data_IF_975142065502
#
_entry.id   IF_975142065502
#
_cell.length_a   1.000
_cell.length_b   1.000
_cell.length_c   1.000
_cell.angle_alpha   90.00
_cell.angle_beta   90.00
_cell.angle_gamma   90.00
#
_symmetry.space_group_name_H-M   'P 1'
#
loop_
_entity.id
_entity.type
_entity.pdbx_description
1 polymer ?
#
# COMPACT_ATOMS: atom_id res chain seq x y z
N UNK A 1 3.85 12.61 -15.72
CA UNK A 1 4.91 11.37 -16.11
C UNK A 1 5.10 10.43 -14.43
N UNK A 2 4.48 9.47 -14.60
CA UNK A 2 5.00 8.43 -13.53
C UNK A 2 5.42 7.33 -14.20
N UNK A 3 6.67 6.91 -13.40
CA UNK A 3 7.72 5.54 -13.65
C UNK A 3 6.93 4.53 -13.38
N UNK A 4 6.74 3.49 -14.30
CA UNK A 4 6.18 2.72 -13.64
C UNK A 4 7.62 1.48 -13.12
N UNK A 5 7.18 0.47 -12.27
CA UNK A 5 8.61 -1.06 -11.73
C UNK A 5 8.73 -1.61 -13.40
N UNK A 6 7.31 -2.08 -14.19
CA UNK A 6 7.90 -2.57 -15.34
C UNK A 6 8.68 -1.62 -16.20
N UNK A 7 9.03 -0.47 -16.29
CA UNK A 7 10.26 0.70 -16.57
C UNK A 7 9.19 1.25 -18.34
N UNK A 8 7.48 1.33 -18.09
CA UNK A 8 6.28 1.62 -18.44
C UNK A 8 6.34 3.54 -18.14
N UNK A 9 5.84 4.19 -18.42
CA UNK A 9 5.22 5.50 -18.16
C UNK A 9 3.82 5.37 -18.36
N UNK A 10 4.06 5.96 -17.38
CA UNK A 10 2.19 6.60 -16.94
C UNK A 10 2.18 8.26 -17.16
N UNK A 11 1.43 8.21 -18.39
CA UNK A 11 1.10 9.90 -18.51
C UNK A 11 -0.04 10.53 -18.75
N UNK A 12 -0.44 11.77 -18.20
CA UNK A 12 -1.43 12.46 -17.35
C UNK A 12 -1.27 13.46 -18.33
N UNK A 13 -2.46 13.76 -19.10
CA UNK A 13 -2.42 15.23 -19.46
C UNK A 13 -4.14 15.33 -19.63
N UNK A 14 -4.33 17.04 -19.63
CA UNK A 14 -5.72 17.42 -19.59
C UNK A 14 -6.18 17.62 -21.05
N UNK A 15 -6.85 17.32 -21.60
CA UNK A 15 -7.51 17.89 -22.86
C UNK A 15 -9.16 18.09 -22.70
N UNK A 16 -9.89 18.77 -24.20
CA UNK A 16 -10.44 19.23 -23.99
C UNK A 16 -11.30 18.16 -25.40
N UNK A 17 -12.36 17.22 -24.95
CA UNK A 17 -13.13 16.97 -26.02
C UNK A 17 -14.07 17.66 -27.11
N UNK A 18 -14.36 16.82 -28.45
CA UNK A 18 -15.04 17.91 -29.57
C UNK A 18 -16.15 18.92 -29.35
N UNK A 19 -16.39 18.32 -28.07
CA UNK A 19 -17.92 19.03 -27.56
C UNK A 19 -17.07 20.45 -26.38
N UNK A 20 -15.50 20.77 -26.49
CA UNK A 20 -15.05 21.74 -25.69
C UNK A 20 -14.71 21.29 -24.17
N UNK A 21 -15.29 19.99 -23.42
CA UNK A 21 -14.85 19.83 -22.03
C UNK A 21 -14.11 18.94 -22.05
N UNK A 22 -13.40 19.52 -20.76
CA UNK A 22 -12.24 19.29 -20.23
C UNK A 22 -12.34 17.43 -19.81
N UNK A 23 -10.93 16.91 -20.96
CA UNK A 23 -11.23 15.42 -19.83
C UNK A 23 -9.95 14.89 -19.30
N UNK A 24 -9.33 14.41 -18.40
CA UNK A 24 -7.45 13.95 -17.78
C UNK A 24 -7.96 12.29 -19.19
N UNK A 25 -6.63 12.74 -19.95
CA UNK A 25 -6.25 11.22 -20.75
C UNK A 25 -4.86 10.52 -19.75
N UNK A 26 -5.04 9.72 -19.00
CA UNK A 26 -4.15 8.22 -18.37
C UNK A 26 -3.58 7.27 -19.97
N UNK A 27 -2.74 7.64 -20.43
CA UNK A 27 -1.67 7.05 -21.35
C UNK A 27 -0.65 6.06 -21.02
N UNK A 28 -1.07 4.73 -20.92
CA UNK A 28 0.22 3.90 -20.71
C UNK A 28 0.07 2.69 -22.05
N UNK A 29 1.61 2.32 -22.34
CA UNK A 29 1.69 2.36 -23.26
C UNK A 29 0.84 2.60 -25.43
N UNK A 30 0.19 2.27 -25.33
CA UNK A 30 -0.78 2.04 -25.98
C UNK A 30 -2.38 2.02 -25.22
N UNK A 31 -2.54 2.02 -24.18
CA UNK A 31 -3.70 1.71 -23.52
C UNK A 31 -4.07 3.56 -23.50
N UNK A 32 -5.13 3.95 -23.89
CA UNK A 32 -5.95 5.68 -23.34
C UNK A 32 -7.02 5.38 -22.91
N UNK A 33 -7.30 5.67 -21.34
CA UNK A 33 -8.11 6.39 -20.50
C UNK A 33 -8.76 7.12 -20.73
N UNK A 34 -10.06 8.21 -20.78
CA UNK A 34 -10.17 8.78 -21.41
C UNK A 34 -11.30 9.16 -19.63
N UNK A 35 -11.17 10.06 -18.99
CA UNK A 35 -12.10 10.60 -17.52
C UNK A 35 -12.55 11.82 -18.15
N UNK A 36 -13.98 11.87 -17.39
CA UNK A 36 -14.46 13.06 -16.99
C UNK A 36 -13.25 13.86 -15.51
N UNK A 37 -13.31 15.05 -15.29
CA UNK A 37 -12.91 15.03 -14.14
C UNK A 37 -13.22 14.69 -12.91
N UNK A 38 -14.44 14.39 -13.12
CA UNK A 38 -14.99 13.73 -11.97
C UNK A 38 -14.64 12.59 -11.13
N UNK A 39 -14.71 11.25 -12.65
CA UNK A 39 -14.32 10.59 -12.78
C UNK A 39 -12.60 10.15 -11.99
N UNK A 40 -11.68 11.41 -12.48
CA UNK A 40 -10.35 11.67 -12.40
C UNK A 40 -9.99 11.56 -11.22
N UNK A 41 -11.22 12.35 -10.64
CA UNK A 41 -10.80 12.78 -9.07
C UNK A 41 -11.55 11.68 -8.12
N UNK A 42 -12.72 10.74 -8.70
CA UNK A 42 -12.37 9.11 -7.59
C UNK A 42 -11.74 8.28 -7.80
N UNK A 43 -10.73 8.55 -8.72
CA UNK A 43 -9.61 7.63 -8.83
C UNK A 43 -8.89 8.41 -8.13
N UNK A 44 -8.28 9.33 -8.01
CA UNK A 44 -7.39 9.65 -7.41
C UNK A 44 -7.41 9.69 -6.27
N UNK A 45 -8.81 9.74 -5.84
CA UNK A 45 -9.25 9.53 -3.91
C UNK A 45 -9.06 8.37 -3.67
N UNK A 46 -9.40 6.94 -4.53
CA UNK A 46 -8.96 5.36 -4.49
C UNK A 46 -7.83 5.33 -4.42
N UNK A 47 -6.87 5.87 -5.22
CA UNK A 47 -5.22 5.57 -5.52
C UNK A 47 -5.16 6.07 -4.21
N UNK A 48 -4.89 7.15 -3.27
CA UNK A 48 -4.78 8.05 -2.30
C UNK A 48 -4.56 6.70 -0.77
N UNK A 49 -6.24 6.71 -0.97
CA UNK A 49 -6.96 5.34 0.48
C UNK A 49 -5.94 4.29 -0.09
N UNK A 50 -6.17 3.42 -1.14
CA UNK A 50 -5.04 2.25 -1.17
C UNK A 50 -3.74 2.22 -1.08
N UNK A 51 -3.00 3.38 -0.72
CA UNK A 51 -1.84 3.71 -0.33
C UNK A 51 -1.75 3.66 1.41
N UNK A 52 -2.94 5.03 1.52
CA UNK A 52 -3.00 4.65 3.11
C UNK A 52 -3.45 3.34 4.07
N UNK A 53 -4.08 2.77 3.09
CA UNK A 53 -4.26 1.23 3.79
C UNK A 53 -2.71 0.48 3.69
N UNK A 54 -2.45 0.56 2.75
CA UNK A 54 -0.89 -0.36 2.22
C UNK A 54 -0.08 -0.14 3.43
N UNK A 55 0.21 1.47 3.94
CA UNK A 55 0.85 1.78 4.70
C UNK A 55 0.81 1.96 6.35
N UNK A 56 -0.30 1.61 6.38
CA UNK A 56 -1.10 1.56 8.10
C UNK A 56 -0.87 -0.48 8.25
N UNK A 57 -1.46 -1.20 7.05
CA UNK A 57 -0.48 -2.28 6.84
C UNK A 57 0.67 -2.31 7.17
N UNK A 58 1.68 -1.80 7.16
CA UNK A 58 3.01 -2.27 6.70
C UNK A 58 3.51 -1.86 8.64
N UNK A 59 3.24 -0.92 8.69
CA UNK A 59 3.03 0.20 10.58
C UNK A 59 2.28 -1.06 11.10
N UNK A 60 1.25 -1.82 11.12
CA UNK A 60 0.66 -2.66 11.75
C UNK A 60 1.51 -3.85 12.02
N UNK A 61 2.18 -4.63 10.99
CA UNK A 61 2.93 -5.37 10.83
C UNK A 61 4.75 -5.33 11.73
N UNK A 62 5.26 -4.47 11.84
CA UNK A 62 6.23 -3.57 12.26
C UNK A 62 5.96 -3.76 13.92
N UNK A 63 4.66 -3.13 14.15
CA UNK A 63 4.61 -3.60 15.78
C UNK A 63 4.09 -4.34 16.63
N UNK A 64 3.91 -5.63 15.65
CA UNK A 64 3.21 -6.77 15.90
C UNK A 64 4.85 -7.25 16.61
N UNK A 65 5.86 -7.56 15.66
CA UNK A 65 7.23 -7.74 16.05
C UNK A 65 7.57 -6.99 17.28
N UNK A 66 7.47 -6.01 17.79
CA UNK A 66 7.63 -5.23 18.70
C UNK A 66 7.18 -5.73 20.43
N UNK A 67 6.18 -6.80 20.56
CA UNK A 67 4.90 -7.30 21.56
C UNK A 67 6.09 -8.65 21.41
N UNK A 68 6.16 -9.31 20.49
CA UNK A 68 7.19 -10.72 20.47
C UNK A 68 8.42 -10.42 20.84
N UNK A 69 9.08 -9.20 21.09
CA UNK A 69 10.25 -9.18 21.42
C UNK A 69 10.66 -9.27 22.62
N UNK A 70 9.97 -9.61 23.62
CA UNK A 70 10.10 -9.23 24.84
C UNK A 70 10.26 -10.63 25.86
N UNK A 71 10.39 -11.61 24.86
CA UNK A 71 11.20 -12.99 25.67
C UNK A 71 12.98 -13.15 24.79
N UNK A 72 13.58 -12.27 25.79
CA UNK A 72 14.80 -13.45 25.62
C UNK A 72 15.19 -14.93 25.65
N UNK A 73 15.63 -15.34 24.45
CA UNK A 73 15.85 -16.73 24.72
C UNK A 73 17.26 -17.25 25.44
N UNK A 74 17.76 -16.74 26.97
CA UNK A 74 18.72 -16.98 27.63
C UNK A 74 18.09 -17.05 29.28
N UNK A 75 17.54 -17.57 29.73
CA UNK A 75 17.26 -17.85 31.04
C UNK A 75 17.25 -19.67 31.63
N UNK A 76 18.46 -19.90 31.72
CA UNK A 76 18.82 -21.63 32.79
C UNK A 76 17.87 -22.53 32.63
N UNK A 77 18.78 -23.59 31.68
CA UNK A 77 19.02 -25.24 31.89
C UNK A 77 19.30 -24.82 34.10
N UNK A 78 18.46 -26.02 34.73
CA UNK A 78 18.82 -26.31 35.43
C UNK A 78 18.28 -26.71 37.12
N UNK A 79 18.37 -27.78 37.26
CA UNK A 79 17.92 -27.91 38.67
C UNK A 79 16.25 -27.44 39.29
N UNK A 80 14.94 -28.20 39.84
CA UNK A 80 15.01 -28.71 40.71
C UNK A 80 13.83 -29.93 40.64
N UNK A 81 14.83 -31.13 40.88
CA UNK A 81 13.48 -32.45 41.32
C UNK A 81 13.26 -31.80 42.55
N UNK A 82 11.99 -32.61 43.16
CA UNK A 82 11.32 -33.32 44.10
C UNK A 82 9.60 -32.67 44.13
N UNK A 83 9.13 -33.55 44.64
CA UNK A 83 7.94 -33.28 45.65
C UNK A 83 6.65 -32.95 45.29
N UNK A 84 5.56 -33.68 45.04
CA UNK A 84 5.18 -34.44 45.69
C UNK A 84 4.02 -35.43 45.40
N UNK A 85 4.68 -36.44 46.20
CA UNK A 85 3.15 -37.72 46.00
C UNK A 85 2.80 -37.74 47.38
N UNK A 86 1.36 -37.70 47.95
CA UNK A 86 0.87 -38.34 48.83
C UNK A 86 -1.26 -38.56 48.04
#
# INVERSE_FOLDING_TARGET
>A
MIELDSGDTLNIHLKEDAQGRDRVELLLQQCTLALTPHQARVLATELIMAVNRAEVRNNLKNSQNMVRGAQSPNQKRGLFSQAFAR
#
